data_IF_284399816042
#
_entry.id   IF_284399816042
#
_cell.length_a   1.000
_cell.length_b   1.000
_cell.length_c   1.000
_cell.angle_alpha   90.00
_cell.angle_beta   90.00
_cell.angle_gamma   90.00
#
_symmetry.space_group_name_H-M   'P 1'
#
loop_
_entity.id
_entity.type
_entity.pdbx_description
1 polymer ?
#
# COMPACT_ATOMS: atom_id res chain seq x y z
N UNK A 1 1.23 -1.57 24.01
CA UNK A 1 1.18 -2.20 22.28
C UNK A 1 1.25 -0.95 21.41
N UNK A 2 2.53 -1.22 20.60
CA UNK A 2 3.02 -0.14 19.24
C UNK A 2 2.25 -0.31 18.30
N UNK A 3 1.72 0.89 17.81
CA UNK A 3 0.99 0.85 16.28
C UNK A 3 1.58 1.50 15.59
N UNK A 4 1.57 1.36 14.54
CA UNK A 4 2.05 2.46 13.47
C UNK A 4 1.72 3.52 13.11
N UNK A 5 2.16 4.65 13.11
CA UNK A 5 1.53 6.22 13.22
C UNK A 5 1.88 6.54 11.40
N UNK A 6 0.59 6.96 11.16
CA UNK A 6 0.28 7.02 9.72
C UNK A 6 1.18 8.62 9.50
N UNK A 7 1.92 9.33 8.86
CA UNK A 7 2.68 10.29 8.80
C UNK A 7 1.93 10.76 7.68
N UNK A 8 1.30 12.13 8.06
CA UNK A 8 0.63 13.20 7.40
C UNK A 8 1.80 13.94 6.33
N UNK A 9 1.32 13.29 5.13
CA UNK A 9 1.94 13.92 4.10
C UNK A 9 1.33 15.55 3.95
N UNK A 10 1.89 16.38 4.67
CA UNK A 10 1.67 17.72 4.39
C UNK A 10 2.83 18.34 3.10
N UNK A 11 1.70 18.77 1.80
CA UNK A 11 2.74 19.11 0.72
C UNK A 11 2.73 20.33 0.94
N UNK A 12 3.98 21.23 1.31
CA UNK A 12 4.68 22.46 1.18
C UNK A 12 4.70 23.13 0.06
N UNK A 13 3.83 23.47 -0.71
CA UNK A 13 3.99 24.20 -2.01
C UNK A 13 4.33 25.76 -1.39
N UNK A 14 5.77 26.25 -2.04
CA UNK A 14 5.87 27.62 -1.93
C UNK A 14 4.86 28.37 -2.83
N UNK A 15 4.38 29.36 -2.14
CA UNK A 15 3.97 30.39 -2.15
C UNK A 15 4.31 31.37 -2.86
N UNK A 16 3.81 31.33 -4.36
CA UNK A 16 4.06 32.22 -5.52
C UNK A 16 2.63 33.23 -6.25
N UNK A 17 2.86 33.85 -5.55
CA UNK A 17 1.05 34.55 -6.47
C UNK A 17 1.98 35.63 -7.75
N UNK A 18 0.69 35.27 -8.80
CA UNK A 18 0.27 35.52 -9.86
C UNK A 18 -0.42 34.72 -10.25
N UNK A 19 -2.05 35.19 -10.03
CA UNK A 19 -3.23 35.06 -11.00
C UNK A 19 -3.03 35.22 -12.45
N UNK A 20 -3.06 34.04 -13.39
CA UNK A 20 -2.87 34.46 -14.81
C UNK A 20 -3.86 33.54 -15.79
N UNK A 21 -5.02 33.46 -16.45
CA UNK A 21 -6.42 33.10 -17.02
C UNK A 21 -5.88 31.70 -17.29
N UNK A 22 -7.01 31.23 -16.85
CA UNK A 22 -7.43 29.48 -17.44
C UNK A 22 -7.87 29.53 -18.59
N UNK A 23 -6.75 28.92 -19.73
CA UNK A 23 -7.21 29.06 -21.15
C UNK A 23 -7.34 27.29 -21.10
N UNK A 24 -8.92 26.97 -21.43
CA UNK A 24 -9.46 25.66 -21.27
C UNK A 24 -8.12 25.13 -22.98
N UNK A 25 -7.40 24.17 -22.58
CA UNK A 25 -7.21 23.65 -23.78
C UNK A 25 -7.93 22.40 -24.28
N UNK A 26 -8.19 21.88 -25.48
CA UNK A 26 -8.87 20.69 -25.71
C UNK A 26 -7.81 19.77 -25.54
N UNK A 27 -8.59 18.42 -25.45
CA UNK A 27 -8.44 17.22 -25.49
C UNK A 27 -6.60 17.00 -25.56
N UNK A 28 -5.86 17.33 -24.87
CA UNK A 28 -4.82 17.02 -24.40
C UNK A 28 -5.14 15.39 -24.86
N UNK A 29 -4.28 14.67 -25.27
CA UNK A 29 -3.81 12.79 -25.98
C UNK A 29 -3.87 12.92 -24.32
N UNK A 30 -4.37 11.80 -24.01
CA UNK A 30 -3.99 11.48 -22.64
C UNK A 30 -3.13 10.61 -22.97
N UNK A 31 -1.64 11.45 -22.02
CA UNK A 31 -0.33 10.16 -22.07
C UNK A 31 -0.70 9.16 -21.61
N UNK A 32 -0.08 8.08 -22.44
CA UNK A 32 -0.15 6.61 -21.71
C UNK A 32 0.08 6.92 -20.60
N UNK A 33 -0.52 7.39 -19.42
CA UNK A 33 -0.40 7.47 -18.05
C UNK A 33 0.03 5.81 -17.78
N UNK A 34 1.12 5.39 -18.07
CA UNK A 34 1.46 4.14 -17.38
C UNK A 34 1.20 3.98 -16.66
N UNK A 35 -0.42 2.89 -16.26
CA UNK A 35 -0.96 2.63 -15.58
C UNK A 35 -0.38 1.90 -14.39
N UNK A 36 -0.35 2.25 -13.34
CA UNK A 36 0.44 1.99 -12.03
C UNK A 36 -0.13 0.56 -11.73
N UNK A 37 1.19 -0.54 -11.26
CA UNK A 37 0.40 -2.24 -11.29
C UNK A 37 -0.76 -2.01 -10.14
N UNK A 38 -2.15 -2.88 -10.40
CA UNK A 38 -2.53 -3.03 -9.71
C UNK A 38 -2.16 -4.25 -8.24
N UNK A 39 -3.14 -4.52 -7.91
CA UNK A 39 -2.84 -5.37 -6.10
C UNK A 39 -2.45 -6.58 -6.57
N UNK A 40 -3.16 -7.24 -7.62
CA UNK A 40 -2.44 -8.74 -7.97
C UNK A 40 -0.87 -8.90 -8.97
N UNK A 41 -1.18 -7.77 -9.90
CA UNK A 41 0.28 -7.40 -10.46
C UNK A 41 1.47 -7.71 -9.14
N UNK A 42 1.52 -6.73 -7.98
CA UNK A 42 2.18 -6.84 -7.27
C UNK A 42 2.36 -8.04 -6.01
N UNK A 43 1.07 -8.62 -6.00
CA UNK A 43 1.20 -10.16 -5.37
C UNK A 43 1.99 -11.18 -6.08
N UNK A 44 2.09 -11.30 -7.74
CA UNK A 44 2.54 -11.75 -8.69
C UNK A 44 4.12 -11.50 -8.72
N UNK A 45 4.11 -10.61 -8.55
CA UNK A 45 5.82 -9.94 -8.34
C UNK A 45 6.42 -10.89 -7.24
N UNK A 46 5.66 -10.66 -6.26
CA UNK A 46 6.06 -11.68 -4.73
C UNK A 46 6.82 -12.80 -5.03
N UNK A 47 5.14 -13.59 -5.79
CA UNK A 47 5.67 -14.89 -6.32
C UNK A 47 6.47 -15.56 -7.03
N UNK A 48 6.48 -14.53 -7.96
CA UNK A 48 8.31 -14.64 -8.98
C UNK A 48 9.67 -14.42 -7.83
N UNK A 49 9.63 -14.36 -6.72
CA UNK A 49 10.48 -13.70 -5.91
C UNK A 49 11.09 -12.59 -6.08
N UNK A 50 10.46 -11.49 -6.54
CA UNK A 50 10.98 -9.81 -7.45
C UNK A 50 10.87 -9.01 -5.94
N UNK A 51 10.14 -9.41 -5.03
CA UNK A 51 10.02 -8.74 -3.72
C UNK A 51 11.17 -8.04 -2.97
N UNK A 52 12.13 -9.25 -2.75
CA UNK A 52 13.90 -8.86 -2.35
C UNK A 52 14.77 -8.14 -3.85
N UNK A 53 14.03 -9.08 -4.34
CA UNK A 53 15.71 -8.76 -5.47
C UNK A 53 15.17 -7.43 -5.97
N UNK A 54 13.78 -6.83 -6.34
CA UNK A 54 13.93 -5.51 -7.13
C UNK A 54 12.68 -4.73 -6.39
N UNK A 55 12.16 -5.26 -5.89
CA UNK A 55 11.02 -3.74 -4.88
C UNK A 55 11.41 -3.60 -3.93
N UNK A 56 12.57 -4.34 -3.13
CA UNK A 56 13.17 -3.66 -1.83
C UNK A 56 13.99 -2.53 -2.64
N UNK A 57 14.92 -3.35 -3.55
CA UNK A 57 15.70 -2.62 -3.75
C UNK A 57 15.94 -1.01 -4.44
N UNK A 58 14.80 -0.96 -5.19
CA UNK A 58 14.07 0.57 -5.72
C UNK A 58 13.86 1.60 -4.84
N UNK A 59 13.48 0.91 -3.17
CA UNK A 59 13.32 1.81 -2.25
C UNK A 59 14.38 3.33 -1.88
N UNK A 60 13.93 4.11 -1.54
CA UNK A 60 14.64 4.98 -1.29
C UNK A 60 15.27 4.81 0.05
N UNK A 61 16.26 4.25 0.14
CA UNK A 61 17.27 4.30 1.89
C UNK A 61 18.42 5.09 2.00
N UNK A 62 18.33 5.92 3.46
CA UNK A 62 18.96 7.15 3.79
C UNK A 62 20.47 6.36 3.75
N UNK A 63 21.45 6.97 3.46
CA UNK A 63 22.93 6.43 3.41
C UNK A 63 23.28 5.53 4.68
N UNK A 64 22.74 5.95 5.81
CA UNK A 64 23.35 4.57 6.79
C UNK A 64 22.72 3.63 6.33
N UNK A 65 21.45 3.62 5.88
CA UNK A 65 20.89 2.05 5.59
C UNK A 65 21.35 1.75 4.57
N UNK A 66 21.62 2.79 3.54
CA UNK A 66 22.20 1.75 2.43
C UNK A 66 23.68 1.18 2.17
N UNK A 67 23.93 1.00 3.24
CA UNK A 67 25.23 0.12 4.04
C UNK A 67 25.47 -1.29 4.96
N UNK A 68 23.29 -1.44 5.04
CA UNK A 68 23.13 -2.71 5.19
C UNK A 68 23.13 -3.63 4.20
N UNK A 69 23.60 -5.08 4.42
CA UNK A 69 23.31 -5.97 3.74
C UNK A 69 22.88 -7.03 4.20
N UNK A 70 21.94 -7.85 3.28
CA UNK A 70 21.93 -9.56 3.84
C UNK A 70 20.58 -9.06 4.60
N UNK A 71 19.97 -9.93 5.63
CA UNK A 71 19.01 -10.29 6.53
C UNK A 71 18.31 -8.44 7.11
N UNK A 72 19.75 -8.12 7.57
CA UNK A 72 19.95 -6.22 8.03
C UNK A 72 18.97 -5.41 6.96
N UNK A 73 19.34 -5.58 5.64
CA UNK A 73 18.65 -4.59 4.90
C UNK A 73 17.27 -4.97 5.02
N UNK A 74 17.09 -6.09 4.59
CA UNK A 74 15.79 -6.47 4.51
C UNK A 74 14.38 -6.32 6.18
N UNK A 75 15.36 -6.70 6.99
CA UNK A 75 14.50 -5.88 8.24
C UNK A 75 14.54 -4.38 8.46
N UNK A 76 15.16 -3.86 7.84
CA UNK A 76 15.08 -2.28 7.41
C UNK A 76 13.76 -1.80 6.46
N UNK A 77 14.15 -2.41 5.25
CA UNK A 77 12.93 -1.79 4.56
C UNK A 77 11.63 -2.78 4.63
N UNK A 78 11.37 -4.01 5.44
CA UNK A 78 9.95 -4.95 5.73
C UNK A 78 9.23 -3.80 6.04
N UNK A 79 9.20 -3.19 6.95
CA UNK A 79 7.96 -2.30 7.61
C UNK A 79 7.09 -1.08 6.33
N UNK A 80 7.93 -0.74 5.51
CA UNK A 80 7.71 0.37 4.54
C UNK A 80 6.93 -0.62 3.88
N UNK A 81 7.11 -2.24 3.46
CA UNK A 81 6.73 -2.85 2.52
C UNK A 81 5.74 -2.90 2.93
N UNK A 82 5.67 -3.73 4.54
CA UNK A 82 4.53 -3.96 5.06
C UNK A 82 3.23 -2.59 4.96
N UNK A 83 3.42 -1.41 5.50
CA UNK A 83 2.76 -0.22 4.75
C UNK A 83 2.59 0.19 3.99
N UNK A 84 3.22 -0.60 2.57
CA UNK A 84 2.82 -0.26 1.08
C UNK A 84 1.79 -1.10 0.86
N UNK A 85 1.81 -2.05 1.09
CA UNK A 85 0.51 -3.45 0.88
C UNK A 85 -0.32 -3.62 1.65
N UNK A 86 -0.57 -3.18 2.55
CA UNK A 86 -1.65 -2.75 3.94
C UNK A 86 -1.99 -1.51 3.43
N UNK A 87 -1.80 -0.35 2.90
CA UNK A 87 -2.12 0.80 2.05
C UNK A 87 -3.34 0.40 0.76
N UNK A 88 -2.37 -0.22 -0.20
CA UNK A 88 -3.00 -1.17 -1.32
C UNK A 88 -4.28 -2.36 -1.01
N UNK A 89 -4.35 -2.90 0.09
CA UNK A 89 -5.19 -3.51 0.04
C UNK A 89 -6.22 -2.98 0.80
N UNK A 90 -5.94 -1.82 1.48
CA UNK A 90 -7.02 -1.56 2.17
C UNK A 90 -8.05 -0.35 1.10
N UNK A 91 -6.80 -0.06 0.09
CA UNK A 91 -7.63 0.75 -1.01
C UNK A 91 -8.77 -0.11 -1.98
N UNK A 92 -7.97 -1.64 -2.33
CA UNK A 92 -9.03 -2.23 -2.57
C UNK A 92 -10.34 -2.77 -2.04
N UNK A 93 -10.09 -3.03 -0.66
CA UNK A 93 -11.59 -3.12 0.15
C UNK A 93 -12.24 -1.90 0.04
N UNK A 94 -11.73 -0.71 0.02
CA UNK A 94 -13.19 0.36 -0.05
C UNK A 94 -13.21 0.54 -1.19
N UNK A 95 -12.69 0.19 -2.61
CA UNK A 95 -13.12 0.52 -4.27
C UNK A 95 -14.29 -0.75 -4.25
N UNK A 96 -13.98 -2.22 -3.54
CA UNK A 96 -14.91 -3.02 -3.32
C UNK A 96 -16.36 -2.85 -2.20
N UNK A 97 -16.02 -1.71 -1.03
CA UNK A 97 -17.20 -1.51 -0.40
C UNK A 97 -17.46 -2.61 0.28
N UNK A 98 -16.02 -3.20 1.45
CA UNK A 98 -15.47 -3.94 2.18
C UNK A 98 -15.13 -3.24 3.11
N UNK A 99 -15.10 -1.98 2.91
CA UNK A 99 -14.64 -1.19 4.16
C UNK A 99 -15.26 0.03 4.31
N UNK A 100 -15.46 0.78 5.08
CA UNK A 100 -15.95 1.83 5.12
C UNK A 100 -15.55 2.71 6.10
N UNK A 101 -15.27 4.26 5.74
CA UNK A 101 -14.31 5.27 6.75
C UNK A 101 -14.95 5.01 7.93
N UNK A 102 -14.39 4.68 9.26
CA UNK A 102 -14.76 5.00 10.53
C UNK A 102 -14.19 6.79 10.90
N UNK A 103 -15.46 7.63 10.82
CA UNK A 103 -14.99 8.70 11.03
C UNK A 103 -15.76 9.14 12.31
N UNK A 104 -16.20 8.10 13.43
CA UNK A 104 -16.10 8.46 14.92
C UNK A 104 -14.97 9.34 15.30
N UNK A 105 -15.67 10.60 15.69
CA UNK A 105 -14.62 11.60 16.72
C UNK A 105 -14.04 11.12 17.79
N UNK A 106 -14.81 10.25 18.69
CA UNK A 106 -14.53 9.95 19.57
C UNK A 106 -13.33 8.25 19.96
N UNK A 107 -12.73 7.93 18.75
CA UNK A 107 -11.88 6.91 18.30
C UNK A 107 -11.00 7.39 17.15
N UNK A 108 -10.35 6.05 17.04
CA UNK A 108 -8.74 6.46 16.06
C UNK A 108 -9.28 6.60 14.66
N UNK A 109 -9.25 7.27 14.00
CA UNK A 109 -9.96 7.22 12.89
C UNK A 109 -9.54 6.19 11.86
N UNK A 110 -10.11 5.34 11.06
CA UNK A 110 -9.35 4.75 10.90
C UNK A 110 -10.52 3.50 9.55
N UNK A 111 -10.56 2.51 9.51
CA UNK A 111 -11.24 1.91 8.28
C UNK A 111 -12.01 0.66 9.23
N UNK A 112 -13.25 0.68 9.04
CA UNK A 112 -14.42 -0.12 9.69
C UNK A 112 -14.05 -1.71 9.00
N UNK A 113 -13.68 -2.85 9.40
CA UNK A 113 -13.73 -4.12 8.65
C UNK A 113 -14.48 -4.27 9.01
N UNK A 114 -15.45 -5.86 8.33
CA UNK A 114 -15.46 -6.93 9.14
C UNK A 114 -14.68 -7.90 9.82
N UNK A 115 -15.31 -8.87 10.71
CA UNK A 115 -14.39 -9.27 11.67
C UNK A 115 -13.52 -10.29 11.31
N UNK A 116 -13.86 -10.83 10.14
CA UNK A 116 -12.88 -11.85 9.59
C UNK A 116 -11.70 -11.18 8.84
N UNK A 117 -12.05 -9.88 8.59
CA UNK A 117 -10.30 -9.58 7.73
C UNK A 117 -10.02 -9.13 9.26
N UNK A 118 -10.28 -8.52 10.37
CA UNK A 118 -9.41 -8.11 11.56
C UNK A 118 -8.68 -9.18 12.01
N UNK A 119 -9.34 -10.25 12.09
CA UNK A 119 -8.63 -11.36 12.63
C UNK A 119 -7.59 -11.90 11.61
N UNK A 120 -7.50 -11.84 10.67
CA UNK A 120 -6.62 -12.53 9.27
C UNK A 120 -5.72 -11.75 9.11
N UNK A 121 -6.06 -10.61 8.63
CA UNK A 121 -5.12 -9.39 8.06
C UNK A 121 -3.64 -9.23 7.99
N UNK A 122 -3.45 -8.87 9.15
CA UNK A 122 -2.18 -8.96 9.62
C UNK A 122 -1.15 -10.02 9.55
N UNK A 123 -1.67 -11.19 9.94
CA UNK A 123 -1.20 -12.46 9.60
C UNK A 123 -1.35 -13.07 7.99
N UNK A 124 -2.00 -12.63 7.48
CA UNK A 124 -1.82 -12.42 5.73
C UNK A 124 -0.91 -11.29 5.34
N UNK A 125 -0.65 -10.50 5.84
CA UNK A 125 0.51 -9.12 5.68
C UNK A 125 1.69 -9.52 5.91
N UNK A 126 2.19 -10.29 6.63
CA UNK A 126 2.93 -10.46 7.53
C UNK A 126 3.63 -11.74 7.18
N UNK A 127 2.84 -12.80 6.23
CA UNK A 127 3.40 -13.95 5.27
C UNK A 127 3.99 -13.50 4.20
N UNK A 128 2.74 -12.83 4.03
CA UNK A 128 3.13 -12.03 2.30
C UNK A 128 4.74 -11.05 2.25
N UNK A 129 4.96 -10.49 3.49
CA UNK A 129 6.33 -9.89 3.62
C UNK A 129 7.07 -10.91 4.47
N UNK A 130 6.96 -11.95 4.04
CA UNK A 130 8.29 -12.66 5.00
C UNK A 130 9.24 -13.22 3.99
N UNK A 131 10.57 -13.34 4.79
CA UNK A 131 11.83 -13.42 3.73
C UNK A 131 11.51 -14.36 2.72
N UNK A 132 10.34 -15.56 2.99
CA UNK A 132 10.02 -16.25 1.98
C UNK A 132 8.53 -15.72 1.86
N UNK A 133 8.14 -15.23 0.71
CA UNK A 133 6.86 -14.40 0.85
C UNK A 133 5.80 -15.40 0.74
N UNK A 134 5.00 -15.95 1.07
CA UNK A 134 3.58 -16.72 1.30
C UNK A 134 2.18 -15.29 1.04
N UNK A 135 1.63 -15.13 -0.12
CA UNK A 135 0.73 -14.47 -0.99
C UNK A 135 -0.34 -15.21 -0.85
N UNK A 136 -0.51 -16.73 -0.68
CA UNK A 136 -1.45 -17.67 -1.21
C UNK A 136 -2.12 -16.84 0.12
N UNK A 137 -2.19 -16.71 1.20
CA UNK A 137 -3.39 -16.50 2.47
C UNK A 137 -3.42 -15.10 1.96
N UNK A 138 -3.05 -14.29 1.71
CA UNK A 138 -3.89 -12.97 1.44
C UNK A 138 -4.73 -12.75 0.08
N UNK A 139 -4.59 -13.52 -1.04
CA UNK A 139 -4.91 -13.70 -1.58
C UNK A 139 -6.94 -14.72 -1.60
N UNK A 140 -6.50 -15.61 -0.84
CA UNK A 140 -8.00 -16.33 -0.39
C UNK A 140 -8.66 -15.64 0.41
N UNK A 141 -8.06 -14.50 1.18
CA UNK A 141 -8.92 -13.50 1.98
C UNK A 141 -9.96 -12.55 1.27
N UNK A 142 -8.76 -12.23 -0.42
CA UNK A 142 -9.32 -11.05 -1.23
C UNK A 142 -10.27 -12.37 -1.80
N UNK A 143 -9.95 -12.91 -2.19
CA UNK A 143 -11.24 -13.83 -3.17
C UNK A 143 -12.22 -14.63 -2.34
N UNK A 144 -12.28 -14.30 -1.02
CA UNK A 144 -13.37 -15.21 -0.10
C UNK A 144 -14.61 -13.79 -0.27
N UNK A 145 -13.89 -12.50 -0.34
CA UNK A 145 -14.69 -11.22 0.32
C UNK A 145 -15.53 -10.76 -1.08
N UNK A 146 -14.91 -10.74 -2.72
CA UNK A 146 -15.58 -10.89 -3.82
C UNK A 146 -16.65 -12.06 -3.98
N UNK A 147 -16.36 -13.27 -3.37
CA UNK A 147 -17.69 -14.12 -3.34
C UNK A 147 -19.04 -13.85 -2.13
N UNK A 148 -18.47 -13.03 -1.74
CA UNK A 148 -19.83 -12.82 -0.16
C UNK A 148 -20.40 -11.10 -0.84
N UNK A 149 -19.82 -10.66 -1.70
CA UNK A 149 -20.66 -9.68 -2.42
C UNK A 149 -21.55 -9.93 -4.13
N UNK A 150 -21.24 -11.12 -4.48
CA UNK A 150 -21.53 -11.85 -5.61
C UNK A 150 -23.46 -12.17 -5.31
#
# INVERSE_FOLDING_TARGET
MRVAVARALRASAPTADAAAPVRQGGPAGQPEETALPGLDEVLGAFDRGLLWMEVADRRPKPPQAARLTGPSARNFIRPRIFDGLAGMVHLHLVRNGHAVPDTGWSGQPGLALPEHWEKGLDDALDAAVADTPDTARLRSLLADSEAVSA
#
